data_IF_921756739115
#
_entry.id   IF_921756739115
#
_cell.length_a   1.000
_cell.length_b   1.000
_cell.length_c   1.000
_cell.angle_alpha   90.00
_cell.angle_beta   90.00
_cell.angle_gamma   90.00
#
_symmetry.space_group_name_H-M   'P 1'
#
loop_
_entity.id
_entity.type
_entity.pdbx_description
1 polymer ?
#
# COMPACT_ATOMS: atom_id res chain seq x y z
N UNK A 1 -0.74 2.33 16.55
CA UNK A 1 -0.39 1.01 16.10
C UNK A 1 -1.61 0.34 15.37
N UNK A 2 -1.12 -0.40 14.82
CA UNK A 2 -2.50 -1.30 13.78
C UNK A 2 -2.87 -2.45 14.78
N UNK A 3 -3.92 -2.54 15.00
CA UNK A 3 -4.71 -3.51 16.16
C UNK A 3 -5.73 -4.55 14.69
N UNK A 4 -6.12 -5.45 14.97
CA UNK A 4 -7.56 -6.17 14.40
C UNK A 4 -6.75 -7.07 13.32
N UNK A 5 -5.69 -7.65 13.98
CA UNK A 5 -5.46 -9.10 13.43
C UNK A 5 -4.71 -10.42 14.45
N UNK A 6 -4.43 -11.49 14.13
CA UNK A 6 -3.72 -12.22 15.18
C UNK A 6 -2.94 -11.60 16.31
N UNK A 7 -2.16 -10.66 15.94
CA UNK A 7 -1.27 -9.65 16.70
C UNK A 7 -1.04 -8.06 16.25
N UNK A 8 -0.76 -7.61 16.91
CA UNK A 8 -0.16 -6.45 17.06
C UNK A 8 0.53 -5.97 15.67
N UNK A 9 0.08 -4.67 14.64
CA UNK A 9 1.44 -4.17 13.76
C UNK A 9 1.68 -2.99 13.82
N UNK A 10 3.24 -3.20 14.83
CA UNK A 10 3.73 -1.89 14.99
C UNK A 10 4.36 -1.09 13.74
N UNK A 11 4.53 -0.28 13.11
CA UNK A 11 4.96 0.34 11.91
C UNK A 11 5.80 1.51 12.23
N UNK A 12 7.12 1.67 11.96
CA UNK A 12 8.51 2.17 12.43
C UNK A 12 8.61 2.96 10.91
N UNK A 13 8.84 4.68 10.74
CA UNK A 13 9.27 4.75 9.89
C UNK A 13 9.51 6.11 9.87
N UNK A 14 10.07 7.34 8.84
CA UNK A 14 10.39 8.61 8.72
C UNK A 14 9.35 9.45 7.48
N UNK A 15 8.56 10.18 7.73
CA UNK A 15 7.79 10.74 7.39
C UNK A 15 8.53 11.78 6.50
N UNK A 16 8.95 12.47 5.30
CA UNK A 16 9.67 13.04 4.43
C UNK A 16 9.15 14.34 4.90
N UNK A 17 7.64 15.28 5.01
CA UNK A 17 7.93 16.29 5.04
C UNK A 17 5.84 16.74 5.68
N UNK A 18 6.00 17.19 6.77
CA UNK A 18 3.92 17.50 6.87
C UNK A 18 4.32 18.85 7.39
N UNK A 19 3.10 19.56 6.40
CA UNK A 19 2.89 21.23 6.37
C UNK A 19 1.94 21.35 7.06
N UNK A 20 1.30 22.60 7.67
CA UNK A 20 0.21 23.20 7.93
C UNK A 20 -0.60 24.25 6.99
N UNK A 21 -1.67 23.42 6.54
CA UNK A 21 -2.72 24.83 5.84
C UNK A 21 -4.13 24.90 6.82
N UNK A 22 -3.95 26.17 7.28
CA UNK A 22 -5.25 26.66 8.12
C UNK A 22 -5.35 25.61 9.05
N UNK A 23 -6.37 24.83 9.61
CA UNK A 23 -6.50 24.04 10.96
C UNK A 23 -6.45 22.59 10.11
N UNK A 24 -5.97 22.18 8.94
CA UNK A 24 -5.46 21.03 8.50
C UNK A 24 -4.17 20.69 8.19
N UNK A 25 -3.54 19.35 8.23
CA UNK A 25 -2.25 18.88 8.26
C UNK A 25 -2.41 18.79 6.65
N UNK A 26 -1.00 18.62 5.87
CA UNK A 26 -0.76 17.86 4.79
C UNK A 26 0.13 16.92 4.55
N UNK A 27 0.34 16.33 4.19
CA UNK A 27 1.34 15.05 3.86
C UNK A 27 2.51 15.07 2.64
N UNK A 28 3.23 15.14 2.73
CA UNK A 28 4.21 15.22 1.01
C UNK A 28 5.05 13.69 1.29
N UNK A 29 5.71 13.55 0.26
CA UNK A 29 6.39 12.75 0.24
C UNK A 29 7.16 12.57 -1.36
N UNK A 30 8.52 13.13 -1.09
CA UNK A 30 9.19 13.17 -2.19
C UNK A 30 9.76 12.32 -3.23
N UNK A 31 9.12 12.19 -4.63
CA UNK A 31 9.93 11.07 -5.21
C UNK A 31 10.82 11.74 -6.33
N UNK A 32 12.25 10.72 -6.14
CA UNK A 32 13.23 10.78 -7.86
C UNK A 32 12.71 10.15 -8.74
N UNK A 33 11.69 9.52 -8.83
CA UNK A 33 11.06 8.92 -10.24
C UNK A 33 9.29 9.10 -10.37
N UNK A 34 9.12 8.04 -10.60
CA UNK A 34 7.36 7.82 -11.07
C UNK A 34 7.10 7.84 -9.86
N UNK A 35 5.53 8.37 -9.49
CA UNK A 35 4.78 8.29 -8.46
C UNK A 35 4.09 7.30 -8.34
N UNK A 36 3.42 6.38 -7.11
CA UNK A 36 2.69 5.58 -6.98
C UNK A 36 1.30 6.52 -7.56
N UNK A 37 0.28 5.51 -8.03
CA UNK A 37 -1.26 5.96 -8.34
C UNK A 37 -2.45 5.53 -7.29
N UNK A 38 -3.66 6.99 -7.06
CA UNK A 38 -4.40 6.31 -6.01
C UNK A 38 -5.08 4.97 -5.84
N UNK A 39 -4.50 4.37 -7.23
CA UNK A 39 -5.10 2.85 -7.70
C UNK A 39 -4.09 2.02 -6.80
N UNK A 40 -2.65 2.12 -6.26
CA UNK A 40 -1.63 1.50 -6.06
C UNK A 40 -2.07 1.52 -4.22
N UNK A 41 -2.68 2.56 -3.59
CA UNK A 41 -2.98 2.29 -2.46
C UNK A 41 -4.32 1.67 -1.85
N UNK A 42 -5.28 1.81 -3.16
CA UNK A 42 -6.16 1.23 -2.77
C UNK A 42 -6.46 -0.44 -2.92
N UNK A 43 -5.38 -1.11 -3.80
CA UNK A 43 -5.24 -2.19 -4.47
C UNK A 43 -3.95 -2.90 -3.24
N UNK A 44 -3.43 -2.11 -2.24
CA UNK A 44 -2.37 -2.77 -1.51
C UNK A 44 -0.89 -2.79 -2.05
N UNK A 45 -0.61 -2.37 -2.98
CA UNK A 45 0.60 -2.58 -3.72
C UNK A 45 1.54 -1.35 -3.25
N UNK A 46 1.32 0.24 -2.76
CA UNK A 46 1.65 1.21 -2.54
C UNK A 46 0.68 1.85 -1.97
N UNK A 47 0.74 2.00 -0.16
CA UNK A 47 0.49 3.22 0.87
C UNK A 47 0.81 3.86 1.77
N UNK A 48 2.25 4.05 0.97
CA UNK A 48 2.53 5.12 1.85
C UNK A 48 2.33 6.29 2.44
N UNK A 49 1.20 7.12 1.31
CA UNK A 49 1.12 8.33 2.16
C UNK A 49 -0.29 8.02 3.27
N UNK A 50 -0.96 7.54 2.71
CA UNK A 50 -2.18 7.23 3.58
C UNK A 50 -1.82 6.54 5.14
N UNK A 51 -0.63 5.33 5.43
CA UNK A 51 0.15 5.40 6.63
C UNK A 51 0.96 6.16 7.15
N UNK A 52 1.15 7.31 6.57
CA UNK A 52 1.85 8.56 6.73
C UNK A 52 0.86 9.01 7.72
N UNK A 53 -0.13 9.76 6.54
CA UNK A 53 -1.73 10.51 7.13
C UNK A 53 -2.01 9.62 8.47
N UNK A 54 -2.58 8.49 8.54
CA UNK A 54 -2.57 7.79 9.94
C UNK A 54 -1.71 8.40 11.07
N UNK A 55 -0.28 7.50 10.92
CA UNK A 55 0.78 8.19 12.03
C UNK A 55 0.60 9.46 12.16
N UNK A 56 0.26 10.88 11.22
CA UNK A 56 0.31 12.00 11.68
C UNK A 56 -0.83 12.41 12.41
N UNK A 57 -2.35 11.77 11.72
CA UNK A 57 -2.99 12.24 12.68
C UNK A 57 -3.50 11.41 14.28
N UNK A 58 -2.51 10.40 14.30
CA UNK A 58 -1.93 10.35 15.65
C UNK A 58 -1.21 10.74 16.46
N UNK A 59 -0.06 11.17 16.21
CA UNK A 59 0.85 11.73 16.28
C UNK A 59 1.02 13.25 16.91
N UNK A 60 -0.11 14.04 16.13
CA UNK A 60 -0.39 15.49 15.75
C UNK A 60 -2.06 15.84 16.04
N UNK A 61 -2.40 14.65 17.23
CA UNK A 61 -3.83 14.79 17.09
C UNK A 61 -4.11 16.34 17.63
N UNK A 62 -3.58 17.23 18.17
CA UNK A 62 -3.92 18.56 18.71
C UNK A 62 -3.76 19.92 17.80
N UNK A 63 -2.70 19.71 16.64
CA UNK A 63 -2.55 20.40 15.61
C UNK A 63 -3.51 20.37 14.51
N UNK A 64 -4.61 19.36 14.08
CA UNK A 64 -4.97 19.54 13.29
C UNK A 64 -5.16 17.42 12.51
N UNK A 65 -6.33 17.50 11.79
CA UNK A 65 -6.66 16.59 10.68
C UNK A 65 -5.46 16.66 9.13
N UNK A 66 -5.28 15.24 8.59
CA UNK A 66 -5.00 15.31 7.88
C UNK A 66 -5.81 14.93 6.29
N UNK A 67 -6.20 16.34 5.74
CA UNK A 67 -6.96 16.91 4.88
C UNK A 67 -6.77 16.22 3.36
N UNK A 68 -5.02 16.20 3.28
CA UNK A 68 -4.83 16.37 1.60
C UNK A 68 -3.12 15.42 1.88
N UNK A 69 -2.94 14.62 1.26
CA UNK A 69 -1.37 14.07 0.61
C UNK A 69 -1.00 13.92 -0.28
N UNK A 70 0.18 13.78 -0.96
CA UNK A 70 0.58 13.55 -2.07
C UNK A 70 2.30 13.18 -2.54
N UNK A 71 2.03 12.63 -3.28
CA UNK A 71 3.59 12.23 -3.90
C UNK A 71 4.16 13.51 -4.58
N UNK A 72 5.58 14.02 -4.63
CA UNK A 72 5.96 14.67 -5.05
C UNK A 72 6.98 14.81 -5.97
N UNK A 73 6.73 14.05 -7.31
CA UNK A 73 7.98 13.80 -8.46
C UNK A 73 8.80 14.84 -8.54
N UNK A 74 10.26 14.94 -8.02
CA UNK A 74 11.14 15.93 -8.21
C UNK A 74 11.12 16.42 -9.94
N UNK A 75 10.94 15.75 -11.13
CA UNK A 75 11.38 15.76 -12.05
C UNK A 75 10.24 16.29 -13.00
N UNK A 76 9.42 15.71 -12.12
CA UNK A 76 7.72 17.04 -13.17
C UNK A 76 7.10 17.93 -12.61
N UNK A 77 7.68 17.81 -10.96
CA UNK A 77 7.34 19.39 -9.87
C UNK A 77 5.78 19.25 -9.88
N UNK A 78 4.90 17.93 -10.11
CA UNK A 78 3.32 18.10 -10.44
C UNK A 78 2.95 17.32 -9.03
N UNK A 79 1.98 17.42 -8.49
CA UNK A 79 1.12 16.63 -7.39
C UNK A 79 0.49 15.48 -7.62
N UNK A 80 0.70 13.78 -7.73
CA UNK A 80 0.31 12.95 -7.67
C UNK A 80 0.15 11.63 -6.64
N UNK A 81 -1.36 10.83 -6.93
CA UNK A 81 -1.10 9.70 -5.79
C UNK A 81 -2.24 10.61 -4.99
N UNK A 82 -2.67 11.83 -5.12
CA UNK A 82 -3.27 12.46 -3.87
C UNK A 82 -4.74 11.97 -2.85
N UNK A 83 -4.07 11.36 -1.41
CA UNK A 83 -5.68 11.44 -0.59
C UNK A 83 -6.20 12.69 -0.25
N UNK A 84 -6.95 12.97 -0.48
CA UNK A 84 -7.88 13.91 -0.32
C UNK A 84 -9.35 13.57 -0.94
N UNK A 85 -10.65 14.45 0.34
CA UNK A 85 -11.73 14.53 0.08
C UNK A 85 -12.19 14.13 -1.28
N UNK A 86 -12.99 13.06 -1.28
CA UNK A 86 -13.47 12.52 -2.26
C UNK A 86 -14.02 11.42 -2.36
N UNK A 87 -14.04 10.30 -3.34
CA UNK A 87 -14.54 9.08 -3.51
C UNK A 87 -13.37 8.04 -4.03
N UNK A 88 -13.13 7.24 -2.65
CA UNK A 88 -13.86 7.01 -1.27
C UNK A 88 -13.24 7.43 -0.17
N UNK A 89 -14.25 7.76 -0.07
CA UNK A 89 -14.02 9.14 1.74
C UNK A 89 -12.55 8.47 2.39
N UNK A 90 -11.49 9.66 3.09
CA UNK A 90 -10.66 9.03 3.77
C UNK A 90 -10.65 8.57 4.41
N UNK A 91 -11.54 8.45 5.37
CA UNK A 91 -11.58 7.72 6.08
C UNK A 91 -11.39 5.72 5.82
N UNK A 92 -12.44 5.75 4.63
CA UNK A 92 -12.61 4.50 4.21
C UNK A 92 -11.22 3.94 3.64
N UNK A 93 -10.61 4.83 2.90
CA UNK A 93 -8.83 4.53 2.91
C UNK A 93 -8.19 4.44 3.76
N UNK A 94 -8.36 4.80 5.04
CA UNK A 94 -7.73 4.23 6.19
C UNK A 94 -7.48 3.08 6.51
N UNK A 95 -9.08 2.56 6.85
CA UNK A 95 -9.72 1.14 7.36
C UNK A 95 -8.87 0.29 5.60
N UNK A 96 -9.41 0.66 4.71
CA UNK A 96 -8.51 -0.27 3.61
C UNK A 96 -7.06 -0.80 3.93
N UNK A 97 -6.39 0.40 4.28
CA UNK A 97 -4.56 0.27 4.36
C UNK A 97 -4.35 -0.44 5.27
N UNK A 98 -4.93 -0.24 6.52
CA UNK A 98 -4.85 -0.81 7.32
C UNK A 98 -5.11 -2.26 7.45
N UNK A 99 -6.60 -2.46 7.06
CA UNK A 99 -6.22 -4.18 6.36
C UNK A 99 -5.59 -4.44 5.60
N UNK A 100 -4.98 -4.03 4.45
CA UNK A 100 -3.78 -4.78 3.85
C UNK A 100 -2.34 -4.49 4.63
N UNK A 101 -2.21 -3.87 5.69
CA UNK A 101 -0.95 -4.07 6.20
C UNK A 101 -1.23 -4.98 7.36
N UNK A 102 -2.16 -5.46 7.82
CA UNK A 102 -2.79 -6.24 8.91
C UNK A 102 -2.60 -7.60 7.79
N UNK A 103 -3.01 -7.94 6.72
CA UNK A 103 -3.19 -8.89 5.83
C UNK A 103 -1.58 -9.37 5.65
N UNK A 104 -0.87 -8.46 5.05
CA UNK A 104 0.48 -8.48 5.02
C UNK A 104 1.30 -8.98 5.18
N UNK A 105 1.65 -8.60 7.04
CA UNK A 105 1.95 -8.96 8.22
C UNK A 105 1.74 -10.54 8.57
N UNK A 106 0.18 -10.65 8.77
CA UNK A 106 -0.20 -11.80 8.93
C UNK A 106 0.43 -13.23 7.84
N UNK A 107 0.37 -12.70 6.58
CA UNK A 107 0.74 -13.90 5.84
C UNK A 107 2.34 -14.26 5.62
N UNK A 108 3.29 -12.68 5.85
CA UNK A 108 4.82 -13.41 6.33
C UNK A 108 5.13 -13.82 7.61
N UNK A 109 4.05 -13.84 8.49
CA UNK A 109 4.26 -14.77 10.32
C UNK A 109 3.97 -16.00 9.54
N UNK A 110 3.19 -16.29 8.77
CA UNK A 110 2.30 -17.57 7.98
C UNK A 110 3.84 -18.28 6.89
N UNK A 111 5.07 -17.57 6.90
CA UNK A 111 5.87 -17.85 5.69
C UNK A 111 5.27 -17.91 4.30
N UNK A 112 3.90 -16.97 4.00
CA UNK A 112 3.41 -16.83 2.78
C UNK A 112 4.53 -15.90 1.84
N UNK A 113 4.85 -16.47 0.55
CA UNK A 113 5.76 -15.91 0.27
C UNK A 113 5.71 -16.01 -1.62
N UNK A 114 4.49 -16.20 -1.73
CA UNK A 114 4.45 -16.91 -3.38
C UNK A 114 4.62 -15.21 -4.09
N UNK A 115 5.29 -15.59 -5.46
CA UNK A 115 6.21 -14.45 -6.39
C UNK A 115 4.41 -14.35 -7.25
N UNK A 116 3.99 -12.75 -6.68
CA UNK A 116 2.96 -12.19 -7.35
C UNK A 116 3.26 -10.94 -8.33
N UNK A 117 4.81 -11.12 -9.13
CA UNK A 117 4.69 -9.70 -9.65
C UNK A 117 3.30 -9.13 -10.49
N UNK A 118 3.25 -7.71 -10.39
CA UNK A 118 2.40 -7.08 -10.72
C UNK A 118 3.09 -5.84 -11.61
N UNK A 119 2.51 -5.90 -12.67
CA UNK A 119 3.14 -5.07 -13.96
C UNK A 119 4.87 -5.57 -14.01
N UNK A 120 5.75 -4.69 -14.25
CA UNK A 120 7.06 -5.55 -14.43
C UNK A 120 7.80 -5.22 -13.39
N UNK A 121 7.88 -5.96 -12.26
CA UNK A 121 8.87 -5.65 -10.93
C UNK A 121 10.21 -6.50 -11.50
N UNK A 122 9.79 -7.62 -12.34
CA UNK A 122 11.10 -8.58 -12.44
C UNK A 122 12.18 -7.98 -12.96
N UNK A 123 12.32 -7.22 -13.93
CA UNK A 123 13.28 -5.89 -14.66
C UNK A 123 14.33 -5.31 -13.45
N UNK A 124 14.01 -5.39 -12.12
CA UNK A 124 14.98 -4.75 -11.33
C UNK A 124 15.07 -5.04 -10.21
N UNK A 125 13.91 -6.62 -9.72
CA UNK A 125 13.83 -7.67 -8.75
C UNK A 125 15.21 -8.00 -8.47
N UNK A 126 16.08 -8.16 -7.19
CA UNK A 126 17.57 -8.55 -6.56
C UNK A 126 17.11 -10.06 -6.68
N UNK A 127 16.15 -10.27 -6.43
CA UNK A 127 15.70 -12.05 -6.25
C UNK A 127 15.23 -12.79 -7.41
N UNK A 128 15.41 -12.12 -8.60
CA UNK A 128 14.90 -12.87 -9.72
C UNK A 128 15.88 -14.62 -10.15
N UNK A 129 16.63 -14.03 -10.02
CA UNK A 129 16.98 -15.65 -10.12
C UNK A 129 17.02 -16.91 -9.08
N UNK A 130 16.10 -16.39 -7.70
CA UNK A 130 16.00 -17.21 -6.46
C UNK A 130 14.44 -17.45 -6.94
N UNK A 131 13.74 -16.48 -6.89
CA UNK A 131 12.03 -16.42 -6.99
C UNK A 131 12.07 -17.83 -8.11
N UNK A 132 12.88 -17.94 -9.84
CA UNK A 132 11.72 -19.10 -10.50
C UNK A 132 10.47 -18.95 -11.12
N UNK A 133 10.10 -17.22 -10.85
CA UNK A 133 8.72 -17.02 -11.77
C UNK A 133 9.03 -17.43 -12.41
N UNK A 134 7.61 -17.91 -13.46
CA UNK A 134 7.19 -17.96 -15.11
C UNK A 134 6.05 -18.15 -14.96
N UNK A 135 5.23 -17.42 -15.73
CA UNK A 135 3.65 -17.47 -16.04
C UNK A 135 3.01 -18.92 -16.11
N UNK A 136 3.81 -19.43 -17.09
CA UNK A 136 3.56 -20.83 -17.60
C UNK A 136 4.09 -22.18 -15.92
N UNK A 137 4.87 -21.37 -15.00
CA UNK A 137 4.59 -22.08 -13.73
C UNK A 137 3.63 -21.71 -12.54
N UNK A 138 3.61 -20.78 -12.90
CA UNK A 138 2.33 -19.88 -11.70
C UNK A 138 0.83 -20.85 -12.18
N UNK A 139 0.55 -20.44 -13.40
CA UNK A 139 -0.79 -21.37 -14.15
C UNK A 139 -1.05 -22.75 -13.37
N UNK A 140 -0.04 -23.24 -13.69
CA UNK A 140 0.34 -24.42 -13.47
C UNK A 140 0.02 -24.93 -11.66
N UNK A 141 -0.06 -23.82 -10.89
CA UNK A 141 -0.01 -23.91 -9.72
C UNK A 141 -1.13 -23.19 -9.07
N UNK A 142 -1.71 -22.75 -10.13
CA UNK A 142 -3.00 -21.80 -9.56
C UNK A 142 -4.08 -23.07 -9.61
N UNK A 143 -4.83 -23.65 -8.23
CA UNK A 143 -5.95 -24.86 -8.56
C UNK A 143 -6.71 -25.24 -10.04
N UNK A 144 -6.54 -25.16 -10.89
CA UNK A 144 -8.35 -25.28 -11.52
C UNK A 144 -9.37 -26.14 -10.61
N UNK A 145 -10.17 -25.44 -10.91
CA UNK A 145 -11.46 -25.55 -10.23
C UNK A 145 -11.99 -26.68 -11.09
N UNK A 146 -11.90 -27.49 -10.32
CA UNK A 146 -12.13 -29.21 -10.67
C UNK A 146 -13.88 -29.30 -10.68
N UNK A 147 -14.12 -28.69 -11.54
CA UNK A 147 -15.73 -29.28 -11.93
C UNK A 147 -15.62 -30.86 -11.99
N UNK A 148 -16.18 -31.16 -10.50
CA UNK A 148 -16.93 -32.44 -10.40
C UNK A 148 -17.98 -32.68 -11.30
N UNK A 149 -18.13 -33.41 -12.70
CA UNK A 149 -19.33 -33.64 -13.41
C UNK A 149 -19.24 -35.31 -13.21
N UNK A 150 -19.69 -36.05 -12.32
CA UNK A 150 -20.51 -37.27 -11.95
C UNK A 150 -20.99 -37.57 -13.91
N UNK A 151 -20.30 -38.89 -14.13
CA UNK A 151 -20.70 -39.60 -15.13
C UNK A 151 -22.10 -40.18 -14.69
N UNK A 152 -23.23 -40.56 -14.66
CA UNK A 152 -24.19 -41.09 -14.87
C UNK A 152 -24.15 -41.91 -16.35
#
# INVERSE_FOLDING_TARGET
VIEGGPFPVRIRGIIDRVDRKGDDLVVIDYKSGAAPSKAAYLDGSDFQIPLYAIAVNELFADEGKVADGFYYPLKSLQRSGRLQHGKPPIPEIYDTVRQHALRHVASMCRGEFPPTPRGNPCGYCPARDACRYSEARAERKTPTASGDSHRG
#
